data_IF_504980974275
#
_entry.id   IF_504980974275
#
_cell.length_a   1.000
_cell.length_b   1.000
_cell.length_c   1.000
_cell.angle_alpha   90.00
_cell.angle_beta   90.00
_cell.angle_gamma   90.00
#
_symmetry.space_group_name_H-M   'P 1'
#
loop_
_entity.id
_entity.type
_entity.pdbx_description
1 polymer ?
#
# COMPACT_ATOMS: atom_id res chain seq x y z
N UNK A 1 16.53 54.49 20.09
CA UNK A 1 15.75 53.80 19.28
C UNK A 1 15.53 52.38 18.97
N UNK A 2 16.91 51.40 19.61
CA UNK A 2 16.86 50.49 18.86
C UNK A 2 16.13 49.37 19.36
N UNK A 3 15.90 49.36 20.83
CA UNK A 3 15.41 48.59 21.87
C UNK A 3 13.62 48.02 21.13
N UNK A 4 13.07 49.70 20.51
CA UNK A 4 11.94 49.20 20.31
C UNK A 4 11.46 48.61 18.99
N UNK A 5 12.27 49.22 18.31
CA UNK A 5 12.44 48.34 16.60
C UNK A 5 12.90 46.92 16.48
N UNK A 6 13.34 46.64 17.46
CA UNK A 6 14.01 44.93 17.37
C UNK A 6 13.14 44.09 17.81
N UNK A 7 12.22 45.13 19.18
CA UNK A 7 11.13 44.48 19.72
C UNK A 7 10.03 43.78 18.33
N UNK A 8 9.45 44.77 17.72
CA UNK A 8 8.64 44.94 16.76
C UNK A 8 9.05 44.22 15.74
N UNK A 9 10.65 44.46 14.96
CA UNK A 9 10.68 43.25 13.56
C UNK A 9 10.39 41.55 14.48
N UNK A 10 10.69 41.27 15.73
CA UNK A 10 10.18 39.74 16.06
C UNK A 10 9.29 39.77 16.13
N UNK A 11 8.25 40.61 16.53
CA UNK A 11 6.59 40.58 16.23
C UNK A 11 6.28 40.20 14.83
N UNK A 12 7.01 40.94 14.00
CA UNK A 12 6.43 40.65 12.43
C UNK A 12 6.85 39.46 12.04
N UNK A 13 8.06 39.05 12.65
CA UNK A 13 8.83 37.68 11.71
C UNK A 13 7.78 36.44 12.29
N UNK A 14 7.61 36.63 13.86
CA UNK A 14 6.41 35.27 14.48
C UNK A 14 5.09 35.25 13.46
N UNK A 15 4.42 36.47 13.70
CA UNK A 15 3.40 36.77 12.71
C UNK A 15 3.43 36.06 11.30
N UNK A 16 4.09 36.50 10.85
CA UNK A 16 4.76 36.02 9.51
C UNK A 16 5.20 34.40 8.58
N UNK A 17 5.43 33.47 10.83
CA UNK A 17 5.61 32.60 10.03
C UNK A 17 4.45 31.41 10.41
N UNK A 18 4.09 32.37 11.37
CA UNK A 18 1.97 31.35 11.70
C UNK A 18 1.74 31.44 10.68
N UNK A 19 0.92 32.82 9.74
CA UNK A 19 0.21 33.05 8.90
C UNK A 19 1.08 31.80 7.63
N UNK A 20 2.08 32.01 7.37
CA UNK A 20 2.88 30.60 6.12
C UNK A 20 2.68 29.19 6.58
N UNK A 21 2.45 28.89 7.76
CA UNK A 21 2.50 27.77 8.62
C UNK A 21 0.70 27.38 8.28
N UNK A 22 -0.08 28.22 8.64
CA UNK A 22 -1.74 27.93 8.51
C UNK A 22 -2.09 28.07 6.80
N UNK A 23 -1.30 28.82 5.92
CA UNK A 23 -1.64 28.50 4.55
C UNK A 23 -0.91 27.49 3.89
N UNK A 24 0.46 26.46 4.42
CA UNK A 24 0.57 25.31 3.91
C UNK A 24 -0.49 24.45 4.53
N UNK A 25 -0.97 24.48 5.78
CA UNK A 25 -1.68 23.86 6.24
C UNK A 25 -3.34 23.28 5.69
N UNK A 26 -3.58 24.43 5.41
CA UNK A 26 -4.90 25.24 4.85
C UNK A 26 -4.52 24.08 3.36
N UNK A 27 -4.01 24.85 2.36
CA UNK A 27 -3.55 24.59 0.95
C UNK A 27 -3.24 22.36 0.89
N UNK A 28 -2.43 22.17 2.00
CA UNK A 28 -2.34 20.54 2.50
C UNK A 28 -3.24 19.74 2.65
N UNK A 29 -4.29 20.14 3.30
CA UNK A 29 -6.02 19.92 3.85
C UNK A 29 -6.80 19.24 2.84
N UNK A 30 -6.15 19.31 1.37
CA UNK A 30 -6.72 18.33 0.27
C UNK A 30 -6.52 16.92 1.14
N UNK A 31 -7.46 16.11 1.57
CA UNK A 31 -7.72 14.99 2.21
C UNK A 31 -7.38 14.57 0.37
N UNK A 32 -6.45 13.29 0.53
CA UNK A 32 -6.15 12.79 -0.60
C UNK A 32 -7.44 11.91 -0.66
N UNK A 33 -8.43 11.33 -1.07
CA UNK A 33 -9.37 10.11 -0.57
C UNK A 33 -8.93 8.91 -1.89
N UNK A 34 -7.53 8.45 -0.99
CA UNK A 34 -7.11 6.95 -1.67
C UNK A 34 -8.24 6.16 -1.88
N UNK A 35 -9.68 6.31 -1.37
CA UNK A 35 -10.09 5.39 -1.62
C UNK A 35 -11.14 5.50 -2.89
N UNK A 36 -11.63 7.24 -3.06
CA UNK A 36 -11.75 7.18 -4.55
C UNK A 36 -11.18 6.70 -5.98
N UNK A 37 -10.01 6.47 -5.97
CA UNK A 37 -9.32 5.95 -6.84
C UNK A 37 -8.90 4.58 -6.48
N UNK A 38 -9.64 3.75 -5.66
CA UNK A 38 -9.41 2.42 -5.79
C UNK A 38 -10.77 1.78 -6.19
N UNK A 39 -11.97 2.45 -6.35
CA UNK A 39 -13.28 1.67 -7.30
C UNK A 39 -13.12 0.92 -8.61
N UNK A 40 -13.70 -0.32 -8.30
CA UNK A 40 -13.14 -1.02 -9.27
C UNK A 40 -12.26 -2.55 -9.52
N UNK A 41 -11.42 -1.52 -8.48
CA UNK A 41 -9.44 -2.33 -8.66
C UNK A 41 -10.01 -4.03 -7.58
N UNK A 42 -9.50 -4.64 -8.21
CA UNK A 42 -9.63 -6.16 -7.86
C UNK A 42 -8.39 -6.63 -7.17
N UNK A 43 -8.58 -7.56 -6.20
CA UNK A 43 -6.83 -7.87 -6.07
C UNK A 43 -7.00 -9.87 -5.83
N UNK A 44 -5.91 -10.63 -6.46
CA UNK A 44 -5.79 -11.83 -5.96
C UNK A 44 -5.50 -12.29 -4.53
N UNK A 45 -6.35 -13.18 -4.04
CA UNK A 45 -6.05 -13.73 -2.74
C UNK A 45 -5.97 -15.33 -2.69
N UNK A 46 -4.68 -15.81 -1.61
CA UNK A 46 -4.25 -17.20 -2.14
C UNK A 46 -4.34 -17.63 -0.58
N UNK A 47 -5.16 -18.98 -0.26
CA UNK A 47 -5.05 -19.54 0.93
C UNK A 47 -3.83 -20.28 1.07
N UNK A 48 -3.19 -19.88 2.16
CA UNK A 48 -2.55 -20.47 2.52
C UNK A 48 -2.37 -22.04 2.88
N UNK A 49 -4.03 -22.59 3.65
CA UNK A 49 -4.08 -24.00 4.12
C UNK A 49 -3.55 -24.79 2.75
N UNK A 50 -2.86 -26.04 3.43
CA UNK A 50 -2.55 -26.71 2.35
C UNK A 50 -3.43 -27.73 1.81
N UNK A 51 -4.70 -27.92 2.48
CA UNK A 51 -6.04 -28.84 2.09
C UNK A 51 -6.59 -27.80 0.98
N UNK A 52 -6.45 -26.14 1.22
CA UNK A 52 -7.41 -25.92 0.39
C UNK A 52 -6.98 -25.08 -0.64
N UNK A 53 -5.64 -24.24 -0.63
CA UNK A 53 -5.22 -23.62 -1.58
C UNK A 53 -6.22 -22.78 -2.56
N UNK A 54 -7.28 -22.66 -2.38
CA UNK A 54 -8.33 -21.49 -3.17
C UNK A 54 -7.29 -20.64 -3.29
N UNK A 55 -7.41 -19.84 -4.77
CA UNK A 55 -7.26 -18.74 -5.17
C UNK A 55 -8.64 -17.66 -5.84
N UNK A 56 -8.86 -16.37 -5.19
CA UNK A 56 -10.21 -15.46 -5.39
C UNK A 56 -9.58 -14.23 -5.28
N UNK A 57 -10.28 -13.37 -6.10
CA UNK A 57 -10.47 -12.03 -6.27
C UNK A 57 -11.20 -11.03 -5.13
N UNK A 58 -11.17 -10.16 -4.35
CA UNK A 58 -11.53 -9.49 -3.53
C UNK A 58 -11.36 -8.09 -4.30
N UNK A 59 -12.26 -7.11 -3.53
CA UNK A 59 -12.29 -5.63 -4.17
C UNK A 59 -11.08 -5.72 -3.25
N UNK A 60 -9.97 -4.33 -4.18
CA UNK A 60 -9.13 -4.26 -3.14
C UNK A 60 -9.40 -2.73 -2.06
N UNK A 61 -10.54 -2.27 -2.09
CA UNK A 61 -10.56 -1.37 -0.88
C UNK A 61 -10.81 -2.56 0.38
N UNK A 62 -11.30 -3.42 0.03
CA UNK A 62 -12.14 -4.64 1.20
C UNK A 62 -10.58 -5.00 2.17
N UNK A 63 -9.60 -5.57 1.45
CA UNK A 63 -8.69 -5.50 1.51
C UNK A 63 -8.06 -4.73 2.71
N UNK A 64 -7.43 -3.72 2.09
CA UNK A 64 -6.92 -2.24 2.95
C UNK A 64 -7.55 -1.63 4.30
N UNK A 65 -9.09 -2.34 4.36
CA UNK A 65 -9.70 -1.90 5.18
C UNK A 65 -9.75 -2.60 5.95
N UNK A 66 -10.09 -3.89 6.10
CA UNK A 66 -9.29 -5.38 6.67
C UNK A 66 -8.05 -4.89 6.94
N UNK A 67 -7.02 -5.09 6.82
CA UNK A 67 -5.59 -4.35 6.86
C UNK A 67 -5.35 -3.49 8.01
N UNK A 68 -6.46 -2.23 7.80
CA UNK A 68 -6.39 -0.95 8.56
C UNK A 68 -7.09 -1.65 9.74
N UNK A 69 -7.91 -2.38 9.96
CA UNK A 69 -8.49 -2.69 11.68
C UNK A 69 -7.87 -3.79 11.85
N UNK A 70 -7.07 -4.41 11.46
CA UNK A 70 -6.62 -6.40 12.05
C UNK A 70 -4.86 -5.87 11.84
N UNK A 71 -4.24 -4.90 11.46
CA UNK A 71 -2.96 -4.68 10.93
C UNK A 71 -2.41 -4.99 12.83
N UNK A 72 -1.40 -5.59 13.25
CA UNK A 72 -0.65 -5.55 14.20
C UNK A 72 0.60 -4.89 14.30
N UNK A 73 0.69 -3.91 15.16
CA UNK A 73 1.59 -2.65 14.58
C UNK A 73 3.22 -3.75 15.62
N UNK A 74 3.08 -4.54 16.17
CA UNK A 74 4.25 -5.52 16.50
C UNK A 74 4.54 -6.54 15.52
N UNK A 75 3.53 -6.80 14.37
CA UNK A 75 4.03 -7.74 13.54
C UNK A 75 4.17 -7.15 12.03
N UNK A 76 5.40 -7.68 11.75
CA UNK A 76 6.05 -7.15 10.59
C UNK A 76 5.18 -7.80 8.93
N UNK A 77 4.31 -8.43 9.44
CA UNK A 77 3.19 -8.58 7.86
C UNK A 77 1.96 -8.49 7.96
N UNK A 78 1.22 -9.21 6.86
CA UNK A 78 -0.04 -8.58 6.54
C UNK A 78 -0.63 -9.41 7.47
N UNK A 79 -1.88 -8.82 7.82
CA UNK A 79 -3.32 -9.79 8.63
C UNK A 79 -3.89 -10.91 7.87
N UNK A 80 -3.69 -12.16 8.01
CA UNK A 80 -4.45 -13.26 7.08
C UNK A 80 -6.09 -13.02 7.37
N UNK A 81 -6.47 -12.88 6.02
CA UNK A 81 -7.89 -12.90 5.93
C UNK A 81 -8.33 -13.97 5.76
N UNK A 82 -9.69 -14.18 5.78
CA UNK A 82 -10.72 -15.17 6.27
C UNK A 82 -10.68 -16.06 4.96
N UNK A 83 -10.25 -17.26 4.30
CA UNK A 83 -10.36 -17.86 3.24
C UNK A 83 -11.90 -17.98 2.92
N UNK A 84 -12.69 -17.31 1.66
CA UNK A 84 -14.24 -17.73 1.87
C UNK A 84 -14.50 -19.39 1.14
N UNK A 85 -13.36 -20.03 0.52
CA UNK A 85 -13.79 -21.83 0.82
C UNK A 85 -13.73 -22.44 2.15
N UNK A 86 -13.15 -22.16 2.88
CA UNK A 86 -11.46 -22.64 3.61
C UNK A 86 -12.65 -22.41 5.43
N UNK A 87 -12.83 -21.00 4.83
CA UNK A 87 -13.21 -20.26 6.30
C UNK A 87 -12.01 -20.21 7.70
N UNK A 88 -11.36 -20.29 7.53
CA UNK A 88 -9.87 -20.35 8.04
C UNK A 88 -9.07 -19.02 7.76
N UNK A 89 -8.43 -18.15 8.91
CA UNK A 89 -7.67 -17.15 8.95
C UNK A 89 -6.25 -17.32 8.01
N UNK A 90 -6.44 -17.88 6.57
CA UNK A 90 -4.92 -18.11 6.00
C UNK A 90 -5.04 -17.30 4.58
N UNK A 91 -5.70 -16.72 4.37
CA UNK A 91 -6.02 -15.89 3.01
C UNK A 91 -5.21 -14.67 3.18
N UNK A 92 -3.82 -14.22 1.90
CA UNK A 92 -3.29 -13.91 1.87
C UNK A 92 -3.02 -13.16 0.29
N UNK A 93 -2.57 -11.52 0.59
CA UNK A 93 -2.25 -11.14 -0.84
C UNK A 93 -1.64 -11.83 -2.15
N UNK A 94 -2.08 -12.07 -3.30
CA UNK A 94 -1.38 -12.75 -4.06
C UNK A 94 -1.41 -11.88 -5.22
N UNK A 95 -0.54 -12.10 -6.33
CA UNK A 95 -0.21 -12.02 -8.13
C UNK A 95 -0.59 -12.79 -8.59
N UNK A 96 -1.08 -12.47 -9.94
CA UNK A 96 -1.63 -13.52 -10.95
C UNK A 96 -0.54 -12.65 -11.89
N UNK A 97 0.21 -14.16 -12.28
CA UNK A 97 0.99 -14.41 -13.41
C UNK A 97 0.06 -13.61 -14.98
N UNK A 98 0.58 -12.66 -15.53
CA UNK A 98 0.10 -12.56 -16.98
C UNK A 98 0.88 -13.43 -17.95
N UNK A 99 1.57 -14.11 -18.00
CA UNK A 99 1.84 -14.67 -18.76
C UNK A 99 1.01 -16.30 -18.75
N UNK A 100 1.18 -17.03 -17.49
CA UNK A 100 0.59 -18.58 -17.43
C UNK A 100 -0.10 -18.66 -16.44
N UNK A 101 -0.85 -17.41 -15.60
CA UNK A 101 -2.37 -17.51 -15.31
C UNK A 101 -2.10 -17.89 -13.63
N UNK A 102 -0.71 -18.51 -13.68
CA UNK A 102 -0.59 -18.70 -12.15
C UNK A 102 -0.72 -17.78 -10.65
N UNK A 103 -1.35 -17.83 -9.92
CA UNK A 103 -1.89 -17.13 -8.60
C UNK A 103 -0.39 -17.80 -7.58
N UNK A 104 0.05 -16.84 -6.98
CA UNK A 104 0.97 -17.09 -6.32
C UNK A 104 1.43 -15.55 -5.18
N UNK A 105 1.96 -15.80 -4.43
CA UNK A 105 2.54 -15.12 -2.99
C UNK A 105 3.62 -14.38 -3.78
N UNK A 106 3.39 -13.04 -3.32
CA UNK A 106 4.79 -11.74 -4.04
C UNK A 106 5.74 -12.61 -2.46
N UNK A 107 7.75 -12.50 -3.35
CA UNK A 107 8.09 -13.00 -3.24
C UNK A 107 8.29 -14.21 -2.76
N UNK A 108 7.76 -14.90 -3.32
CA UNK A 108 7.65 -16.36 -3.52
C UNK A 108 9.16 -16.88 -3.35
N UNK A 109 10.20 -16.42 -4.50
CA UNK A 109 11.24 -16.91 -4.94
C UNK A 109 12.48 -15.69 -4.19
N UNK A 110 13.04 -16.40 -3.25
CA UNK A 110 14.10 -15.62 -2.10
C UNK A 110 15.13 -14.92 -3.49
N UNK A 111 14.99 -13.96 -3.24
CA UNK A 111 16.66 -13.41 -4.10
C UNK A 111 16.37 -12.54 -5.35
N UNK A 112 14.71 -12.38 -5.59
CA UNK A 112 14.37 -12.45 -6.86
C UNK A 112 13.36 -11.31 -6.92
N UNK A 113 12.85 -10.58 -8.25
CA UNK A 113 11.47 -9.75 -7.76
C UNK A 113 10.47 -10.34 -7.19
N UNK A 114 9.77 -9.33 -6.63
CA UNK A 114 8.32 -9.29 -5.93
C UNK A 114 7.39 -10.37 -6.61
N UNK A 115 7.19 -9.69 -7.69
CA UNK A 115 6.40 -10.72 -9.01
C UNK A 115 6.62 -11.61 -9.70
N UNK A 116 7.83 -11.94 -9.81
CA UNK A 116 8.54 -13.50 -10.37
C UNK A 116 8.00 -14.57 -10.03
N UNK A 117 7.01 -14.89 -11.37
CA UNK A 117 6.41 -16.41 -11.13
C UNK A 117 7.08 -17.51 -10.83
N UNK A 118 6.74 -18.70 -9.90
CA UNK A 118 7.38 -19.45 -9.90
C UNK A 118 7.26 -20.47 -10.85
N UNK A 119 6.40 -20.52 -11.38
CA UNK A 119 6.60 -21.65 -12.76
C UNK A 119 7.32 -21.37 -14.27
N UNK A 120 6.79 -20.07 -14.72
CA UNK A 120 7.30 -19.65 -15.91
C UNK A 120 8.40 -18.41 -15.63
N UNK A 121 9.19 -18.15 -14.53
CA UNK A 121 9.91 -17.29 -14.40
C UNK A 121 9.80 -15.68 -15.15
N UNK A 122 8.40 -15.73 -15.29
CA UNK A 122 8.13 -14.16 -15.85
C UNK A 122 8.73 -13.02 -14.28
N UNK A 123 8.47 -12.13 -15.37
CA UNK A 123 8.69 -10.90 -13.97
C UNK A 123 8.33 -9.34 -14.63
N UNK A 124 7.41 -9.02 -14.73
CA UNK A 124 7.09 -7.59 -15.34
C UNK A 124 7.84 -6.66 -14.79
N UNK A 125 8.52 -6.54 -13.64
CA UNK A 125 8.97 -5.48 -13.59
C UNK A 125 10.34 -5.95 -13.84
N UNK A 126 10.91 -6.85 -14.23
CA UNK A 126 12.36 -7.31 -14.98
C UNK A 126 11.64 -6.80 -17.12
N UNK A 127 10.72 -6.81 -17.35
CA UNK A 127 10.80 -7.04 -18.39
C UNK A 127 10.06 -5.32 -19.19
N UNK A 128 9.57 -4.40 -17.99
CA UNK A 128 9.46 -2.81 -17.78
C UNK A 128 10.95 -2.12 -17.97
N UNK A 129 11.93 -2.94 -17.21
CA UNK A 129 13.55 -2.38 -16.83
C UNK A 129 13.99 -2.69 -18.35
N UNK A 130 13.76 -3.31 -19.29
CA UNK A 130 14.45 -3.84 -20.30
C UNK A 130 14.03 -2.83 -21.29
N UNK A 131 12.52 -2.55 -21.49
CA UNK A 131 12.08 -1.70 -22.01
C UNK A 131 12.28 -0.15 -21.71
N UNK A 132 12.54 0.15 -20.87
CA UNK A 132 12.75 1.83 -20.55
C UNK A 132 14.42 2.00 -20.77
N UNK A 133 15.10 1.24 -21.75
CA UNK A 133 16.47 1.01 -21.45
C UNK A 133 16.76 0.85 -23.18
#
# INVERSE_FOLDING_TARGET
>A
MDFMKKKWVMTVIIIGCFAVSGVIYYHNNKTIDVFSSMEGKTMWMLCCNSKCRASFEIPQKDYFEFQKENSNPASLGAAPMICEKCKEKSAFAAEKCPECGNVFLPNSITGDFADRCPECKYSQTQESRKKGQ
#
